data_IF_060197155455
#
_entry.id   IF_060197155455
#
_cell.length_a   1.000
_cell.length_b   1.000
_cell.length_c   1.000
_cell.angle_alpha   90.00
_cell.angle_beta   90.00
_cell.angle_gamma   90.00
#
_symmetry.space_group_name_H-M   'P 1'
#
loop_
_entity.id
_entity.type
_entity.pdbx_description
1 polymer ?
#
# COMPACT_ATOMS: atom_id res chain seq x y z
N UNK A 1 18.59 -40.53 -28.42
CA UNK A 1 17.92 -39.92 -27.31
C UNK A 1 16.87 -39.04 -28.11
N UNK A 2 15.66 -38.92 -28.93
CA UNK A 2 15.17 -38.37 -29.85
C UNK A 2 14.98 -36.30 -28.48
N UNK A 3 15.53 -35.50 -28.95
CA UNK A 3 15.79 -34.45 -28.41
C UNK A 3 14.00 -34.03 -27.65
N UNK A 4 14.25 -33.50 -26.85
CA UNK A 4 12.74 -32.74 -26.05
C UNK A 4 12.15 -31.95 -26.63
N UNK A 5 11.18 -31.99 -27.49
CA UNK A 5 11.05 -30.91 -28.29
C UNK A 5 9.75 -29.77 -27.68
N UNK A 6 9.71 -28.86 -27.22
CA UNK A 6 8.39 -28.30 -27.23
C UNK A 6 7.04 -28.59 -27.34
N UNK A 7 7.02 -28.98 -28.92
CA UNK A 7 6.12 -29.42 -29.93
C UNK A 7 5.62 -30.47 -29.32
N UNK A 8 6.03 -31.94 -28.26
CA UNK A 8 5.61 -32.84 -28.07
C UNK A 8 5.29 -32.64 -26.64
N UNK A 9 5.14 -31.38 -25.80
CA UNK A 9 4.66 -31.16 -24.43
C UNK A 9 3.26 -31.18 -24.38
N UNK A 10 2.55 -32.06 -23.50
CA UNK A 10 1.12 -31.82 -23.15
C UNK A 10 0.63 -29.99 -23.18
N UNK A 11 -0.70 -30.18 -23.14
CA UNK A 11 -1.30 -28.71 -23.33
C UNK A 11 -1.37 -28.15 -22.00
N UNK A 12 -1.60 -28.70 -20.93
CA UNK A 12 -1.73 -28.79 -19.54
C UNK A 12 -0.39 -27.67 -19.06
N UNK A 13 0.92 -28.48 -19.42
CA UNK A 13 2.06 -27.83 -19.31
C UNK A 13 2.48 -26.09 -19.94
N UNK A 14 2.26 -25.82 -21.35
CA UNK A 14 1.73 -24.90 -21.67
C UNK A 14 1.10 -23.57 -20.75
N UNK A 15 -0.06 -24.07 -20.10
CA UNK A 15 -0.77 -23.39 -19.93
C UNK A 15 -0.07 -23.14 -18.20
N UNK A 16 0.51 -23.86 -17.88
CA UNK A 16 1.60 -23.55 -16.61
C UNK A 16 2.77 -22.69 -17.22
N UNK A 17 3.26 -22.91 -18.23
CA UNK A 17 4.39 -21.77 -18.79
C UNK A 17 3.77 -20.32 -18.91
N UNK A 18 2.30 -20.11 -19.39
CA UNK A 18 1.54 -19.20 -19.70
C UNK A 18 1.36 -18.17 -18.84
N UNK A 19 0.64 -19.16 -17.72
CA UNK A 19 1.00 -18.90 -16.00
C UNK A 19 1.97 -17.62 -15.39
N UNK A 20 3.21 -17.52 -16.57
CA UNK A 20 4.60 -17.27 -15.87
C UNK A 20 4.85 -16.17 -17.09
N UNK A 21 4.43 -15.58 -17.96
CA UNK A 21 4.57 -15.04 -18.95
C UNK A 21 3.29 -13.65 -19.23
N UNK A 22 3.98 -12.60 -19.66
CA UNK A 22 3.39 -11.64 -19.96
C UNK A 22 2.54 -11.99 -21.33
N UNK A 23 1.55 -11.53 -21.66
CA UNK A 23 -0.06 -11.73 -22.50
C UNK A 23 0.98 -11.26 -23.81
N UNK A 24 1.90 -10.17 -24.12
CA UNK A 24 2.55 -9.65 -24.98
C UNK A 24 3.47 -11.10 -25.34
N UNK A 25 4.39 -11.77 -24.78
CA UNK A 25 5.00 -12.83 -24.97
C UNK A 25 4.05 -13.90 -25.44
N UNK A 26 3.19 -14.14 -24.96
CA UNK A 26 1.98 -14.91 -25.21
C UNK A 26 1.71 -15.07 -26.52
N UNK A 27 1.04 -13.51 -26.58
CA UNK A 27 0.24 -13.39 -28.10
C UNK A 27 0.94 -13.13 -29.32
N UNK A 28 2.37 -12.50 -29.00
CA UNK A 28 3.20 -12.07 -29.91
C UNK A 28 4.06 -12.93 -30.10
N UNK A 29 4.66 -14.28 -29.27
CA UNK A 29 5.68 -14.90 -29.68
C UNK A 29 5.24 -15.87 -29.69
N UNK A 30 4.25 -16.84 -28.95
CA UNK A 30 4.07 -18.24 -28.58
C UNK A 30 2.69 -18.55 -30.19
N UNK A 31 1.60 -17.72 -30.31
CA UNK A 31 0.70 -17.60 -31.25
C UNK A 31 1.28 -17.54 -32.56
N UNK A 32 2.58 -16.94 -32.98
CA UNK A 32 2.69 -17.00 -33.50
C UNK A 32 3.46 -18.16 -34.40
N UNK A 33 4.02 -19.18 -33.50
CA UNK A 33 5.11 -19.97 -33.72
C UNK A 33 4.48 -21.18 -34.95
N UNK A 34 3.26 -21.48 -34.47
CA UNK A 34 2.64 -22.79 -35.54
C UNK A 34 1.57 -23.04 -34.54
N UNK A 35 0.55 -23.84 -35.93
CA UNK A 35 -0.67 -23.71 -36.04
C UNK A 35 -1.08 -24.85 -34.33
N UNK A 36 -0.14 -25.82 -33.69
CA UNK A 36 -0.57 -25.69 -32.41
C UNK A 36 -0.56 -24.94 -31.63
N UNK A 37 0.68 -24.52 -31.66
CA UNK A 37 0.68 -23.07 -30.08
C UNK A 37 0.19 -22.03 -30.82
N UNK A 38 -0.67 -21.81 -32.01
CA UNK A 38 -1.97 -21.24 -31.86
C UNK A 38 -3.43 -21.16 -31.53
N UNK A 39 -3.61 -22.61 -31.68
CA UNK A 39 -4.48 -23.24 -31.18
C UNK A 39 -4.59 -23.42 -29.26
N UNK A 40 -3.59 -23.70 -29.27
CA UNK A 40 -3.21 -23.70 -27.29
C UNK A 40 -3.09 -22.23 -27.16
N UNK A 41 -2.19 -20.96 -27.39
CA UNK A 41 -3.02 -19.81 -26.93
C UNK A 41 -4.43 -19.19 -26.93
N UNK A 42 -5.20 -19.90 -28.28
CA UNK A 42 -6.86 -19.47 -28.02
C UNK A 42 -7.60 -20.39 -26.88
N UNK A 43 -7.31 -21.35 -26.69
CA UNK A 43 -7.91 -22.22 -25.93
C UNK A 43 -7.31 -22.09 -24.45
N UNK A 44 -6.32 -21.28 -24.13
CA UNK A 44 -6.11 -20.91 -22.81
C UNK A 44 -6.74 -19.96 -22.27
N UNK A 45 -7.72 -20.05 -21.27
CA UNK A 45 -8.99 -19.19 -21.00
C UNK A 45 -8.42 -18.63 -19.11
N UNK A 46 -7.40 -18.81 -19.22
CA UNK A 46 -6.91 -17.89 -17.50
C UNK A 46 -5.66 -16.95 -17.69
N UNK A 47 -6.12 -15.57 -19.11
CA UNK A 47 -5.47 -14.77 -19.42
C UNK A 47 -5.65 -13.11 -18.51
N UNK A 48 -4.61 -12.96 -18.14
CA UNK A 48 -4.07 -11.70 -16.81
C UNK A 48 -4.04 -10.67 -18.41
N UNK A 49 -4.48 -9.88 -18.44
CA UNK A 49 -4.48 -8.66 -19.48
C UNK A 49 -3.73 -7.49 -18.62
N UNK A 50 -2.59 -7.21 -18.40
CA UNK A 50 -2.02 -6.15 -17.65
C UNK A 50 -2.32 -4.82 -19.20
N UNK A 51 -2.72 -3.78 -19.08
CA UNK A 51 -2.60 -3.03 -20.32
C UNK A 51 -2.05 -1.60 -19.84
N UNK A 52 -1.30 -1.44 -18.18
CA UNK A 52 -1.02 -0.15 -17.83
C UNK A 52 0.19 0.50 -18.39
N UNK A 53 0.95 -0.28 -18.66
CA UNK A 53 2.40 0.21 -19.52
C UNK A 53 2.53 -0.03 -20.94
N UNK A 54 1.66 -0.48 -21.58
CA UNK A 54 1.51 -0.62 -23.06
C UNK A 54 1.70 0.17 -23.86
N UNK A 55 2.36 -0.03 -25.48
CA UNK A 55 2.31 1.33 -26.30
C UNK A 55 1.00 1.44 -26.84
N UNK A 56 0.43 2.55 -27.63
CA UNK A 56 -0.67 2.69 -28.03
C UNK A 56 -0.71 1.90 -29.38
N UNK A 57 0.36 1.41 -29.86
CA UNK A 57 0.34 0.02 -31.48
C UNK A 57 -0.44 -1.48 -30.55
N UNK A 58 0.79 -1.39 -29.75
CA UNK A 58 0.41 -3.03 -29.30
C UNK A 58 -0.64 -2.91 -28.19
N UNK A 59 -1.49 -1.62 -27.95
CA UNK A 59 -2.84 -2.02 -27.52
C UNK A 59 -3.73 -2.27 -28.49
N UNK A 60 -3.69 -1.75 -29.65
CA UNK A 60 -4.75 -2.36 -30.78
C UNK A 60 -4.73 -3.30 -31.50
N UNK A 61 -3.09 -4.01 -31.28
CA UNK A 61 -2.87 -5.09 -31.63
C UNK A 61 -3.44 -6.02 -30.85
N UNK A 62 -3.57 -5.79 -29.41
CA UNK A 62 -4.07 -7.22 -28.56
C UNK A 62 -5.67 -7.20 -28.70
N UNK A 63 -5.59 -5.60 -28.72
CA UNK A 63 -7.44 -5.44 -28.66
C UNK A 63 -8.20 -6.33 -29.97
N UNK A 64 -7.49 -6.22 -31.07
CA UNK A 64 -7.99 -7.42 -32.24
C UNK A 64 -8.04 -8.59 -31.96
N UNK A 65 -7.11 -9.09 -31.12
CA UNK A 65 -6.72 -10.94 -30.78
C UNK A 65 -7.16 -11.43 -29.53
N UNK A 66 -7.28 -10.29 -28.51
CA UNK A 66 -7.83 -10.96 -27.26
C UNK A 66 -9.34 -11.77 -27.67
N UNK A 67 -9.86 -12.50 -26.74
CA UNK A 67 -10.76 -13.15 -26.24
C UNK A 67 -11.57 -12.87 -24.90
N UNK A 68 -12.75 -11.95 -24.68
CA UNK A 68 -13.29 -11.51 -24.08
C UNK A 68 -13.46 -12.16 -22.80
N UNK A 69 -14.19 -13.45 -23.45
CA UNK A 69 -14.73 -14.79 -22.28
C UNK A 69 -13.27 -14.83 -21.73
N UNK A 70 -11.91 -15.01 -22.49
CA UNK A 70 -10.68 -15.82 -21.83
C UNK A 70 -9.94 -15.00 -20.68
N UNK A 71 -10.32 -13.78 -20.49
CA UNK A 71 -9.75 -13.02 -19.83
C UNK A 71 -10.53 -13.15 -17.81
N UNK A 72 -9.73 -13.34 -17.38
CA UNK A 72 -9.85 -13.61 -15.77
C UNK A 72 -9.47 -11.91 -14.88
N UNK A 73 -8.81 -11.81 -15.61
CA UNK A 73 -7.93 -10.47 -14.63
C UNK A 73 -7.57 -9.25 -15.87
N UNK A 74 -8.25 -7.88 -15.53
CA UNK A 74 -7.86 -7.00 -16.06
C UNK A 74 -7.39 -5.96 -15.25
N UNK A 75 -6.02 -5.26 -16.06
CA UNK A 75 -5.54 -3.87 -15.61
C UNK A 75 -5.88 -2.92 -17.03
N UNK A 76 -6.17 -1.67 -16.59
CA UNK A 76 -6.77 -0.29 -17.33
C UNK A 76 -6.19 0.49 -16.78
N UNK A 77 -5.46 1.45 -17.14
CA UNK A 77 -4.89 2.75 -16.94
C UNK A 77 -5.16 3.82 -17.93
N UNK A 78 -5.30 5.24 -16.93
CA UNK A 78 -5.40 6.43 -17.71
C UNK A 78 -4.03 7.36 -17.29
N UNK A 79 -3.17 6.46 -16.88
CA UNK A 79 -1.66 7.72 -16.46
C UNK A 79 -1.04 7.98 -17.41
N UNK A 80 0.17 8.57 -16.97
CA UNK A 80 0.62 9.66 -18.29
C UNK A 80 1.34 8.41 -19.04
N UNK A 81 1.37 7.62 -19.56
CA UNK A 81 1.79 6.57 -20.75
C UNK A 81 0.59 6.23 -21.07
N UNK A 82 -0.48 6.04 -20.38
CA UNK A 82 -2.01 5.57 -21.30
C UNK A 82 -2.77 6.39 -21.35
N UNK A 83 -2.92 7.55 -21.67
CA UNK A 83 -4.17 8.59 -21.43
C UNK A 83 -5.02 8.54 -22.34
N UNK A 84 -6.06 7.92 -21.58
CA UNK A 84 -7.97 7.80 -21.71
C UNK A 84 -7.71 6.32 -22.76
N UNK A 85 -7.14 5.39 -22.07
CA UNK A 85 -6.65 4.32 -22.45
C UNK A 85 -7.93 3.32 -21.53
N UNK A 86 -8.77 3.64 -20.86
CA UNK A 86 -10.08 3.46 -20.22
C UNK A 86 -11.22 3.75 -21.33
N UNK A 87 -11.59 5.16 -21.49
CA UNK A 87 -12.15 5.17 -22.76
C UNK A 87 -12.13 4.72 -23.73
N UNK A 88 -11.44 3.94 -24.61
CA UNK A 88 -11.02 3.93 -25.89
C UNK A 88 -11.16 2.47 -25.22
N UNK A 89 -11.01 1.17 -23.97
CA UNK A 89 -11.25 0.25 -24.13
C UNK A 89 -12.60 0.02 -24.20
N UNK A 90 -13.25 1.20 -23.36
CA UNK A 90 -14.75 0.55 -23.23
C UNK A 90 -15.75 1.09 -24.61
N UNK A 91 -14.77 1.84 -25.38
CA UNK A 91 -15.22 1.60 -26.61
C UNK A 91 -15.16 0.60 -27.72
N UNK A 92 -14.15 -0.19 -27.35
CA UNK A 92 -13.90 -1.28 -28.23
C UNK A 92 -14.64 -2.41 -27.63
N UNK A 93 -14.64 -2.38 -26.60
CA UNK A 93 -15.59 -3.84 -25.95
C UNK A 93 -16.92 -3.52 -25.31
N UNK A 94 -17.79 -4.09 -25.10
CA UNK A 94 -18.78 -4.22 -24.36
C UNK A 94 -17.83 -5.13 -23.19
N UNK A 95 -17.76 -4.30 -22.26
CA UNK A 95 -17.27 -5.20 -20.55
C UNK A 95 -18.28 -6.23 -20.00
N UNK A 96 -19.50 -6.88 -20.21
CA UNK A 96 -19.95 -7.95 -20.38
C UNK A 96 -19.96 -8.82 -20.83
N UNK A 97 -18.81 -8.80 -22.16
CA UNK A 97 -18.42 -10.01 -22.93
C UNK A 97 -17.57 -10.80 -21.76
N UNK A 98 -16.83 -10.02 -20.65
CA UNK A 98 -16.36 -10.76 -19.88
C UNK A 98 -16.62 -11.48 -18.97
N UNK A 99 -17.41 -12.83 -19.66
CA UNK A 99 -18.06 -14.01 -18.47
C UNK A 99 -17.14 -13.96 -17.19
N UNK A 100 -15.80 -14.09 -17.22
CA UNK A 100 -14.82 -15.06 -16.55
C UNK A 100 -14.08 -14.20 -15.57
N UNK A 101 -14.49 -12.42 -16.23
CA UNK A 101 -13.62 -11.58 -15.11
C UNK A 101 -13.97 -11.51 -13.88
N UNK A 102 -12.87 -11.53 -12.59
CA UNK A 102 -12.81 -11.96 -11.43
C UNK A 102 -11.55 -10.71 -10.75
N UNK A 103 -10.89 -10.06 -11.74
CA UNK A 103 -10.28 -9.17 -11.00
C UNK A 103 -10.16 -8.57 -12.20
N UNK A 104 -10.41 -7.10 -11.42
CA UNK A 104 -10.51 -5.73 -11.95
C UNK A 104 -9.83 -4.63 -11.18
N UNK A 105 -8.63 -3.65 -12.13
CA UNK A 105 -8.00 -3.08 -11.78
C UNK A 105 -7.87 -1.54 -12.40
N UNK A 106 -8.70 -0.82 -12.12
CA UNK A 106 -8.66 0.67 -12.45
C UNK A 106 -7.53 1.80 -11.93
N UNK A 107 -6.61 1.84 -12.91
CA UNK A 107 -5.43 2.91 -12.30
C UNK A 107 -6.22 4.69 -13.15
N UNK A 108 -5.99 5.38 -12.37
CA UNK A 108 -6.13 7.07 -12.86
C UNK A 108 -7.87 7.16 -13.77
N UNK A 109 -8.79 6.30 -13.08
CA UNK A 109 -10.09 6.42 -13.60
C UNK A 109 -10.48 7.92 -13.44
N UNK A 110 -11.00 8.26 -14.18
CA UNK A 110 -11.92 9.25 -13.93
C UNK A 110 -13.51 9.32 -13.38
N UNK A 111 -14.28 10.04 -12.36
CA UNK A 111 -15.28 9.61 -11.91
C UNK A 111 -16.29 9.15 -13.15
N UNK A 112 -16.62 9.92 -13.92
CA UNK A 112 -17.47 9.58 -14.92
C UNK A 112 -16.98 8.32 -15.57
N UNK A 113 -16.37 7.97 -16.23
CA UNK A 113 -16.04 6.60 -16.63
C UNK A 113 -16.23 5.26 -15.97
N UNK A 114 -15.73 5.94 -14.68
CA UNK A 114 -16.09 4.69 -13.38
C UNK A 114 -17.70 4.64 -13.47
N UNK A 115 -18.63 5.26 -13.11
CA UNK A 115 -19.74 5.24 -13.54
C UNK A 115 -20.23 5.12 -14.78
N UNK A 116 -19.85 5.21 -15.35
CA UNK A 116 -19.97 4.46 -17.06
C UNK A 116 -20.18 3.15 -17.11
N UNK A 117 -18.36 2.67 -16.92
CA UNK A 117 -17.93 0.97 -16.58
C UNK A 117 -19.00 0.62 -15.63
N UNK A 118 -19.15 0.76 -14.72
CA UNK A 118 -19.78 -0.25 -13.19
C UNK A 118 -21.09 -0.38 -13.51
N UNK A 119 -21.82 0.70 -14.64
CA UNK A 119 -22.91 -0.04 -15.05
C UNK A 119 -23.22 -1.22 -15.63
N UNK A 120 -22.26 -1.35 -16.60
CA UNK A 120 -22.15 -2.32 -17.61
C UNK A 120 -21.22 -3.60 -17.26
N UNK A 121 -20.85 -3.61 -15.88
CA UNK A 121 -19.71 -5.16 -15.03
C UNK A 121 -20.89 -5.49 -14.27
N UNK A 122 -21.21 -6.72 -14.54
CA UNK A 122 -21.31 -7.74 -13.26
C UNK A 122 -20.33 -7.99 -12.61
N UNK A 123 -20.99 -6.75 -11.11
CA UNK A 123 -20.02 -7.02 -10.03
C UNK A 123 -20.14 -8.07 -9.30
N UNK A 124 -20.72 -8.93 -9.28
CA UNK A 124 -21.29 -9.90 -8.38
C UNK A 124 -20.40 -11.30 -8.76
N UNK A 125 -19.51 -10.73 -10.22
CA UNK A 125 -18.50 -11.91 -10.39
C UNK A 125 -17.13 -12.12 -10.21
N UNK A 126 -16.79 -10.57 -9.98
CA UNK A 126 -15.99 -9.96 -9.14
C UNK A 126 -15.51 -10.53 -7.96
N UNK A 127 -14.08 -10.82 -7.45
CA UNK A 127 -13.66 -11.09 -6.68
C UNK A 127 -12.35 -9.77 -5.97
N UNK A 128 -12.22 -9.46 -6.44
CA UNK A 128 -11.30 -8.69 -6.21
C UNK A 128 -11.46 -7.47 -7.22
N UNK A 129 -11.57 -6.29 -6.85
CA UNK A 129 -11.30 -4.78 -7.81
C UNK A 129 -10.92 -3.84 -6.51
N UNK A 130 -9.69 -3.20 -7.41
CA UNK A 130 -8.90 -1.99 -7.34
C UNK A 130 -9.39 -1.07 -8.10
N UNK A 131 -9.53 0.37 -7.51
CA UNK A 131 -9.64 1.31 -7.82
C UNK A 131 -9.03 2.91 -7.42
N UNK A 132 -8.38 3.37 -8.90
CA UNK A 132 -7.92 4.36 -8.27
C UNK A 132 -7.92 5.39 -8.84
N UNK A 133 -8.60 6.67 -8.72
CA UNK A 133 -9.09 7.92 -9.25
C UNK A 133 -8.59 9.33 -9.39
N UNK A 134 -8.51 9.64 -10.03
CA UNK A 134 -7.20 10.37 -10.91
C UNK A 134 -7.69 12.41 -9.98
N UNK A 135 -6.40 12.44 -9.31
CA UNK A 135 -6.67 13.77 -8.61
C UNK A 135 -7.01 14.65 -9.28
N UNK A 136 -7.10 15.05 -10.34
CA UNK A 136 -7.42 16.56 -11.17
C UNK A 136 -9.07 17.31 -11.46
N UNK A 137 -9.75 15.81 -10.95
CA UNK A 137 -11.11 16.06 -10.78
C UNK A 137 -11.77 16.54 -9.33
N UNK A 138 -11.35 17.44 -8.60
CA UNK A 138 -11.93 17.64 -7.31
C UNK A 138 -13.15 18.87 -7.63
N UNK A 139 -13.19 19.74 -8.72
CA UNK A 139 -13.87 20.41 -8.68
C UNK A 139 -15.50 20.45 -9.53
N UNK A 140 -15.12 18.84 -10.58
CA UNK A 140 -16.30 18.61 -10.99
C UNK A 140 -17.86 18.05 -10.01
N UNK A 141 -18.68 18.93 -10.03
CA UNK A 141 -20.14 18.55 -9.51
C UNK A 141 -20.57 17.76 -10.14
N UNK A 142 -19.56 16.81 -10.25
CA UNK A 142 -20.48 15.37 -10.26
C UNK A 142 -21.75 14.65 -10.03
N UNK A 143 -22.15 13.45 -10.14
CA UNK A 143 -22.93 13.26 -9.23
C UNK A 143 -22.58 12.29 -8.19
N UNK A 144 -22.94 12.24 -6.33
CA UNK A 144 -22.38 11.60 -5.56
C UNK A 144 -21.67 9.79 -6.05
N UNK A 145 -20.88 9.73 -5.46
CA UNK A 145 -20.24 8.32 -5.80
C UNK A 145 -20.80 7.23 -4.76
N UNK A 146 -21.45 7.40 -3.27
CA UNK A 146 -21.59 7.17 -2.91
C UNK A 146 -23.02 5.67 -2.81
N UNK A 147 -24.28 6.09 -3.74
CA UNK A 147 -25.04 4.86 -4.42
C UNK A 147 -23.81 3.59 -5.06
N UNK A 148 -22.72 4.36 -5.89
CA UNK A 148 -22.19 3.44 -6.54
C UNK A 148 -21.26 2.58 -5.73
N UNK A 149 -20.66 3.31 -4.95
CA UNK A 149 -19.80 2.40 -3.27
C UNK A 149 -20.49 1.81 -2.57
N UNK A 150 -21.64 2.13 -2.33
CA UNK A 150 -22.60 0.95 -1.81
C UNK A 150 -22.87 0.00 -2.41
N UNK A 151 -22.99 -0.47 -3.55
CA UNK A 151 -23.24 -1.02 -4.46
C UNK A 151 -22.38 -2.52 -4.72
N UNK A 152 -20.82 -2.10 -4.39
CA UNK A 152 -19.76 -2.88 -5.11
C UNK A 152 -19.54 -2.95 -3.40
N UNK A 153 -19.86 -2.65 -2.15
CA UNK A 153 -19.14 -3.38 -1.22
C UNK A 153 -20.15 -4.02 -0.36
N UNK A 154 -21.60 -4.22 -1.21
CA UNK A 154 -22.89 -5.36 -1.20
C UNK A 154 -22.52 -6.56 -1.72
N UNK A 155 -21.52 -6.59 -2.88
CA UNK A 155 -21.11 -7.89 -3.53
C UNK A 155 -20.16 -8.95 -2.61
N UNK A 156 -19.80 -9.82 -3.57
CA UNK A 156 -19.18 -10.76 -3.20
C UNK A 156 -17.77 -10.84 -3.10
N UNK A 157 -17.61 -9.47 -2.94
CA UNK A 157 -15.66 -9.10 -3.32
C UNK A 157 -15.51 -9.54 -1.97
N UNK A 158 -14.05 -10.31 -2.22
CA UNK A 158 -13.15 -10.98 -0.86
C UNK A 158 -12.04 -9.33 -0.78
N UNK A 159 -11.86 -9.18 -1.83
CA UNK A 159 -10.52 -7.78 -1.68
C UNK A 159 -11.40 -6.52 -2.25
N UNK A 160 -11.16 -5.67 -1.71
CA UNK A 160 -11.55 -4.52 -2.04
C UNK A 160 -10.08 -3.09 -1.85
N UNK A 161 -9.87 -2.36 -3.05
CA UNK A 161 -8.82 -1.07 -2.67
C UNK A 161 -9.22 0.45 -3.19
N UNK A 162 -9.07 1.09 -2.85
CA UNK A 162 -10.08 2.27 -3.20
C UNK A 162 -9.04 3.38 -2.65
N UNK A 163 -8.47 3.63 -4.22
CA UNK A 163 -7.38 4.68 -4.04
C UNK A 163 -8.17 5.98 -4.02
N UNK A 164 -8.85 6.76 -3.67
CA UNK A 164 -9.33 8.27 -4.33
C UNK A 164 -9.32 8.70 -3.25
N UNK A 165 -9.20 9.93 -3.91
CA UNK A 165 -9.39 11.60 -2.93
C UNK A 165 -10.23 11.99 -2.82
N UNK A 166 -11.60 11.49 -2.09
CA UNK A 166 -12.96 11.99 -2.02
C UNK A 166 -13.59 11.83 -0.41
N UNK A 167 -14.08 12.51 0.81
CA UNK A 167 -14.44 13.07 1.20
C UNK A 167 -16.00 11.94 1.35
N UNK A 168 -16.45 11.72 -0.08
CA UNK A 168 -17.81 10.34 0.11
C UNK A 168 -17.25 9.20 0.67
N UNK A 169 -16.14 8.78 1.20
CA UNK A 169 -15.79 7.38 1.79
C UNK A 169 -15.79 7.43 3.18
N UNK A 170 -16.21 8.61 3.62
CA UNK A 170 -16.50 9.01 5.10
C UNK A 170 -17.66 8.73 5.62
N UNK A 171 -18.33 8.98 4.21
CA UNK A 171 -20.00 8.83 4.27
C UNK A 171 -20.66 7.53 3.69
N UNK A 172 -19.83 6.06 3.58
CA UNK A 172 -19.98 5.09 3.45
C UNK A 172 -20.39 4.38 4.54
N UNK A 173 -22.04 3.91 4.44
CA UNK A 173 -22.15 2.93 5.29
C UNK A 173 -21.97 1.31 5.09
N UNK A 174 -21.05 0.90 6.31
CA UNK A 174 -20.45 -0.25 5.48
C UNK A 174 -21.76 -1.67 6.38
N UNK A 175 -22.06 -2.32 5.56
CA UNK A 175 -22.92 -3.99 5.92
C UNK A 175 -22.14 -4.27 6.58
N UNK A 176 -23.14 -5.05 7.87
CA UNK A 176 -22.99 -6.11 8.50
C UNK A 176 -22.56 -7.35 7.88
N UNK A 177 -23.49 -7.63 6.67
CA UNK A 177 -23.02 -8.79 6.08
C UNK A 177 -21.94 -8.38 4.43
N UNK A 178 -20.80 -8.69 5.10
CA UNK A 178 -19.72 -8.32 3.85
C UNK A 178 -19.06 -9.16 4.16
N UNK A 179 -18.53 -9.87 2.84
CA UNK A 179 -17.49 -10.74 2.55
C UNK A 179 -16.08 -10.54 2.33
N UNK A 180 -16.00 -9.20 2.17
CA UNK A 180 -14.66 -8.56 2.28
C UNK A 180 -13.69 -9.20 3.00
N UNK A 181 -12.36 -9.62 2.81
CA UNK A 181 -11.56 -10.49 3.76
C UNK A 181 -10.14 -9.36 3.67
N UNK A 182 -9.84 -8.32 2.84
CA UNK A 182 -8.77 -7.97 2.48
C UNK A 182 -9.16 -5.97 2.06
N UNK A 183 -9.47 -5.45 2.58
CA UNK A 183 -9.46 -3.88 2.73
C UNK A 183 -8.61 -2.59 2.45
N UNK A 184 -7.97 -2.33 1.48
CA UNK A 184 -7.20 -0.98 1.61
C UNK A 184 -7.89 0.29 1.17
N UNK A 185 -7.90 1.31 1.65
CA UNK A 185 -8.54 2.67 1.42
C UNK A 185 -7.39 3.83 1.69
N UNK A 186 -7.27 4.49 0.63
CA UNK A 186 -6.55 5.31 0.27
C UNK A 186 -6.63 6.73 0.66
N UNK A 187 -6.26 7.97 1.61
CA UNK A 187 -6.81 9.67 1.15
C UNK A 187 -7.77 9.84 2.47
N UNK A 188 -7.89 10.16 3.46
CA UNK A 188 -8.28 11.01 4.80
C UNK A 188 -9.42 10.51 5.30
N UNK A 189 -8.66 8.85 5.60
CA UNK A 189 -9.98 8.07 6.52
C UNK A 189 -9.94 8.73 7.60
N UNK A 190 -11.26 9.22 8.48
CA UNK A 190 -11.26 9.85 10.11
C UNK A 190 -11.26 8.18 11.02
N UNK A 191 -10.66 8.86 12.20
CA UNK A 191 -10.96 7.44 13.31
C UNK A 191 -12.09 7.07 13.59
N UNK A 192 -13.02 8.15 13.10
CA UNK A 192 -14.48 7.36 13.28
C UNK A 192 -14.99 6.34 12.20
N UNK A 193 -14.25 5.94 11.00
CA UNK A 193 -14.75 5.23 9.98
C UNK A 193 -13.87 4.35 10.18
N UNK A 194 -12.65 4.03 11.03
CA UNK A 194 -12.10 3.35 11.18
C UNK A 194 -12.65 1.99 11.74
N UNK A 195 -13.37 2.69 13.03
CA UNK A 195 -14.24 2.38 14.07
C UNK A 195 -15.44 1.62 13.05
N UNK A 196 -15.84 2.50 12.64
CA UNK A 196 -17.16 1.60 11.91
C UNK A 196 -16.88 0.48 10.77
N UNK A 197 -15.83 0.78 10.34
CA UNK A 197 -15.30 -0.75 9.29
C UNK A 197 -14.84 -2.16 10.58
N UNK A 198 -14.59 -1.90 11.67
CA UNK A 198 -13.99 -2.56 12.54
C UNK A 198 -15.52 -3.42 12.75
N UNK A 199 -15.89 -2.68 13.41
CA UNK A 199 -17.55 -3.19 13.55
C UNK A 199 -18.29 -3.95 12.53
N UNK A 200 -18.18 -3.40 11.50
CA UNK A 200 -19.50 -4.07 10.56
C UNK A 200 -18.48 -5.21 9.47
N UNK A 201 -17.46 -4.69 9.41
CA UNK A 201 -16.73 -6.10 8.69
C UNK A 201 -15.97 -7.47 9.08
N UNK A 202 -16.85 -8.19 10.26
CA UNK A 202 -16.55 -9.34 10.98
C UNK A 202 -15.58 -10.29 10.11
N UNK A 203 -15.50 -10.27 9.00
CA UNK A 203 -14.54 -11.39 8.11
C UNK A 203 -13.27 -10.38 7.75
N UNK A 204 -13.00 -9.46 8.08
CA UNK A 204 -12.15 -8.72 7.20
C UNK A 204 -10.68 -9.31 8.58
N UNK A 205 -9.52 -9.72 7.03
CA UNK A 205 -8.35 -10.33 7.84
C UNK A 205 -7.25 -9.07 7.70
N UNK A 206 -7.33 -8.45 6.53
CA UNK A 206 -6.27 -7.21 6.22
C UNK A 206 -7.00 -5.76 6.31
N UNK A 207 -6.61 -4.82 6.45
CA UNK A 207 -6.89 -3.63 6.91
C UNK A 207 -5.37 -2.88 6.89
N UNK A 208 -5.67 -1.98 5.49
CA UNK A 208 -4.75 -0.63 5.06
C UNK A 208 -5.65 0.60 5.08
N UNK A 209 -4.93 1.60 5.82
CA UNK A 209 -5.57 3.23 5.71
C UNK A 209 -4.19 3.44 5.42
N UNK A 210 -4.56 4.35 4.40
CA UNK A 210 -3.34 5.28 4.17
C UNK A 210 -3.71 7.07 3.87
N UNK A 211 -3.14 7.62 5.00
CA UNK A 211 -3.32 9.25 5.05
C UNK A 211 -4.95 9.25 6.34
N UNK A 212 -4.54 8.26 7.31
CA UNK A 212 -5.65 8.24 8.63
C UNK A 212 -5.10 9.52 9.05
N UNK A 213 -6.13 10.85 9.78
CA UNK A 213 -6.26 11.84 10.30
C UNK A 213 -6.77 11.07 11.85
N UNK A 214 -6.09 11.46 12.57
CA UNK A 214 -6.57 10.50 14.11
C UNK A 214 -7.26 12.03 14.69
N UNK A 215 -7.15 13.39 14.38
CA UNK A 215 -7.57 14.80 14.91
C UNK A 215 -8.70 14.98 15.06
N UNK A 216 -9.68 13.75 15.53
CA UNK A 216 -11.45 14.07 15.57
C UNK A 216 -11.63 14.55 16.53
N UNK A 217 -11.86 15.59 16.95
CA UNK A 217 -11.96 16.10 18.37
C UNK A 217 -13.53 16.15 18.60
N UNK A 218 -14.33 15.18 17.99
CA UNK A 218 -15.53 14.48 18.62
C UNK A 218 -15.08 13.42 19.12
N UNK A 219 -14.61 12.23 19.12
CA UNK A 219 -13.96 10.97 18.87
C UNK A 219 -14.28 11.09 20.76
N UNK A 220 -14.91 11.60 21.42
CA UNK A 220 -15.09 11.45 23.10
C UNK A 220 -16.19 11.20 23.29
N UNK A 221 -17.52 10.60 22.12
CA UNK A 221 -18.58 10.76 21.89
C UNK A 221 -18.93 9.11 21.30
N UNK A 222 -18.33 8.45 21.15
CA UNK A 222 -18.20 6.79 20.35
C UNK A 222 -18.28 6.35 21.83
N UNK A 223 -19.59 5.59 22.17
CA UNK A 223 -19.62 4.90 22.94
C UNK A 223 -18.97 3.71 22.95
N UNK A 224 -18.07 3.64 23.51
CA UNK A 224 -17.43 1.92 23.07
C UNK A 224 -17.43 0.64 23.74
N UNK A 225 -18.96 0.62 24.88
CA UNK A 225 -19.60 -0.44 25.30
C UNK A 225 -20.02 -1.20 24.40
N UNK A 226 -20.94 -1.07 23.33
CA UNK A 226 -21.93 -1.75 22.05
C UNK A 226 -20.47 -1.93 21.15
N UNK A 227 -19.37 -2.37 21.26
CA UNK A 227 -18.14 -2.33 20.14
C UNK A 227 -17.95 -3.56 19.96
N UNK A 228 -18.14 -4.68 19.25
CA UNK A 228 -17.86 -6.15 19.09
C UNK A 228 -16.50 -6.13 18.74
N UNK A 229 -15.70 -6.42 19.69
CA UNK A 229 -14.12 -7.29 18.98
C UNK A 229 -14.41 -7.75 17.44
N UNK A 230 -13.05 -7.27 17.01
CA UNK A 230 -12.96 -8.09 15.37
C UNK A 230 -12.12 -8.85 15.77
N UNK A 231 -12.63 -10.37 15.90
CA UNK A 231 -11.41 -11.08 15.87
C UNK A 231 -10.77 -11.90 14.69
N UNK A 232 -11.29 -11.68 13.81
CA UNK A 232 -11.06 -11.99 12.22
C UNK A 232 -9.71 -10.94 11.49
N UNK A 233 -9.50 -9.86 12.16
CA UNK A 233 -8.90 -9.27 11.84
C UNK A 233 -7.33 -9.60 12.51
N UNK A 234 -5.99 -9.93 11.58
CA UNK A 234 -4.61 -10.26 11.53
C UNK A 234 -3.66 -9.34 10.97
N UNK A 235 -4.06 -8.60 10.24
CA UNK A 235 -3.17 -7.75 9.60
C UNK A 235 -3.60 -6.30 9.67
N UNK A 236 -3.32 -5.24 10.44
CA UNK A 236 -3.57 -3.81 10.22
C UNK A 236 -2.14 -3.18 9.82
N UNK A 237 -2.73 -2.12 8.79
CA UNK A 237 -1.57 -1.35 8.73
C UNK A 237 -2.10 0.31 8.19
N UNK A 238 -1.40 1.21 8.88
CA UNK A 238 -1.69 2.49 8.77
C UNK A 238 -0.21 3.72 8.07
N UNK A 239 -0.55 3.48 6.85
CA UNK A 239 0.40 4.49 6.32
C UNK A 239 0.40 6.09 6.25
N UNK A 240 1.20 6.47 6.19
CA UNK A 240 1.63 8.29 6.24
C UNK A 240 0.55 8.87 7.26
N UNK A 241 0.00 8.53 7.94
CA UNK A 241 -1.08 9.02 9.04
C UNK A 241 -0.47 10.00 9.74
N UNK A 242 -1.40 10.81 10.39
CA UNK A 242 -1.20 11.59 11.81
C UNK A 242 -1.62 10.59 12.99
N UNK A 243 -0.87 9.74 13.78
CA UNK A 243 -1.36 9.00 15.19
C UNK A 243 -1.23 9.87 16.24
N UNK A 244 -1.93 9.01 17.27
CA UNK A 244 -2.43 9.67 18.27
C UNK A 244 -2.14 7.98 19.20
N UNK A 245 -1.52 8.21 20.24
CA UNK A 245 -1.42 6.71 20.80
C UNK A 245 -2.59 6.28 21.45
N UNK A 246 -3.37 7.43 22.22
CA UNK A 246 -4.52 7.14 22.67
C UNK A 246 -5.96 6.49 22.07
N UNK A 247 -5.89 6.91 20.60
CA UNK A 247 -6.77 6.95 19.57
C UNK A 247 -6.23 5.49 18.65
N UNK A 248 -5.09 4.87 18.77
CA UNK A 248 -4.52 3.71 18.59
C UNK A 248 -5.30 2.21 19.55
N UNK A 249 -4.63 2.48 20.65
CA UNK A 249 -4.76 1.95 22.08
C UNK A 249 -6.02 1.38 21.97
N UNK A 250 -7.36 2.33 21.34
CA UNK A 250 -8.83 2.20 21.20
C UNK A 250 -8.94 1.58 20.12
N UNK A 251 -8.47 1.80 18.99
CA UNK A 251 -8.62 0.76 17.64
C UNK A 251 -8.29 -0.79 17.91
N UNK A 252 -6.90 -0.51 18.49
CA UNK A 252 -6.09 -1.79 18.45
C UNK A 252 -6.82 -2.98 19.69
N UNK A 253 -7.22 -2.06 20.53
CA UNK A 253 -8.53 -3.35 21.96
C UNK A 253 -9.50 -3.88 21.26
N UNK A 254 -10.39 -3.36 19.91
CA UNK A 254 -10.80 -4.05 19.18
C UNK A 254 -10.51 -5.19 18.41
N UNK A 255 -8.93 -5.22 18.05
CA UNK A 255 -8.55 -6.15 16.86
C UNK A 255 -7.52 -7.35 18.03
N UNK A 256 -7.80 -8.26 18.96
CA UNK A 256 -7.04 -8.70 19.72
C UNK A 256 -6.36 -9.93 18.91
N UNK A 257 -6.99 -10.23 17.84
CA UNK A 257 -6.22 -11.44 17.63
C UNK A 257 -4.75 -11.13 16.15
N UNK A 258 -4.37 -9.71 16.09
CA UNK A 258 -3.98 -9.25 15.34
C UNK A 258 -2.87 -9.45 15.58
N UNK A 259 -2.01 -10.16 13.74
CA UNK A 259 -0.48 -11.07 14.56
C UNK A 259 0.44 -9.84 13.78
N UNK A 260 0.03 -9.19 12.26
CA UNK A 260 0.91 -8.24 12.17
C UNK A 260 0.51 -6.73 12.31
N UNK A 261 1.14 -6.08 13.27
CA UNK A 261 1.14 -4.41 12.98
C UNK A 261 2.06 -3.94 12.66
N UNK A 262 1.71 -2.71 11.08
CA UNK A 262 2.44 -1.70 10.83
C UNK A 262 2.02 -0.68 10.63
N UNK A 263 3.10 1.10 11.70
CA UNK A 263 2.34 1.90 11.75
C UNK A 263 3.62 2.99 10.98
N UNK A 264 3.41 3.89 9.88
CA UNK A 264 4.15 4.26 9.53
C UNK A 264 3.45 5.99 9.59
N UNK A 265 4.36 7.03 9.36
CA UNK A 265 3.56 8.39 9.79
C UNK A 265 4.48 9.62 10.38
N UNK A 266 3.54 10.61 10.72
CA UNK A 266 4.16 11.62 11.87
C UNK A 266 3.24 11.55 13.48
N UNK A 267 4.28 11.59 13.90
CA UNK A 267 3.96 11.63 15.14
C UNK A 267 4.36 12.61 16.03
N UNK A 268 3.88 13.34 17.61
CA UNK A 268 4.09 14.15 18.16
C UNK A 268 4.91 13.97 19.43
N UNK A 269 5.82 14.36 20.05
CA UNK A 269 6.83 13.84 21.13
C UNK A 269 5.78 13.85 22.42
N UNK A 270 4.97 14.53 22.60
CA UNK A 270 4.04 14.32 23.68
C UNK A 270 3.13 12.79 23.62
N UNK A 271 2.73 12.56 22.73
CA UNK A 271 1.45 11.63 22.49
C UNK A 271 2.03 10.01 22.97
N UNK A 272 2.95 9.51 23.54
CA UNK A 272 3.64 8.74 24.26
C UNK A 272 3.41 7.61 23.11
N UNK A 273 3.27 7.47 21.13
CA UNK A 273 3.84 6.82 20.66
C UNK A 273 5.11 6.55 20.58
N UNK A 274 5.80 7.50 20.78
CA UNK A 274 7.04 7.03 20.98
C UNK A 274 8.08 6.18 22.18
N UNK A 275 6.81 6.29 23.22
CA UNK A 275 7.99 5.15 24.49
C UNK A 275 7.31 3.64 24.09
N UNK A 276 8.50 2.96 24.41
CA UNK A 276 8.54 1.96 24.35
C UNK A 276 7.96 0.75 25.27
N UNK A 277 8.22 1.55 26.22
CA UNK A 277 7.37 0.89 28.16
C UNK A 277 6.45 0.86 27.83
N UNK A 278 5.30 2.21 26.96
CA UNK A 278 4.03 1.99 27.10
C UNK A 278 3.39 1.16 25.87
N UNK A 279 4.40 0.62 24.46
CA UNK A 279 3.65 -0.22 23.70
C UNK A 279 4.02 -1.32 24.49
N UNK A 280 5.32 -1.57 24.94
CA UNK A 280 5.82 -3.01 26.20
C UNK A 280 4.02 -3.29 26.68
N UNK A 281 3.56 -2.58 27.49
CA UNK A 281 2.28 -2.89 28.63
C UNK A 281 1.05 -3.23 27.78
N UNK A 282 0.96 -2.33 26.63
CA UNK A 282 -0.27 -2.15 25.82
C UNK A 282 -0.14 -3.77 25.21
N UNK A 283 0.76 -4.15 24.06
CA UNK A 283 1.13 -5.01 23.68
C UNK A 283 1.09 -6.84 24.01
N UNK A 284 1.59 -6.77 25.45
CA UNK A 284 1.32 -7.91 26.29
C UNK A 284 -0.05 -8.18 26.88
N UNK A 285 -0.71 -7.40 27.10
CA UNK A 285 -2.40 -7.43 27.58
C UNK A 285 -3.42 -7.06 26.23
N UNK A 286 -3.54 -6.62 25.38
CA UNK A 286 -4.05 -6.56 24.48
C UNK A 286 -3.87 -7.24 22.99
N UNK A 287 -2.81 -7.81 22.87
CA UNK A 287 -2.61 -8.22 21.47
C UNK A 287 -0.80 -9.52 21.75
N UNK A 288 -1.53 -10.20 22.75
CA UNK A 288 -1.05 -11.22 22.80
C UNK A 288 -0.24 -12.01 21.75
N UNK A 289 -0.91 -12.37 20.80
CA UNK A 289 -0.48 -12.60 19.54
C UNK A 289 0.29 -12.16 18.33
N UNK A 290 0.41 -10.54 18.80
CA UNK A 290 1.03 -9.64 17.92
C UNK A 290 2.47 -10.93 17.63
N UNK A 291 2.56 -11.14 16.19
CA UNK A 291 4.10 -11.60 16.05
C UNK A 291 4.91 -10.40 15.03
N UNK A 292 4.67 -9.54 14.37
CA UNK A 292 5.19 -9.02 13.75
C UNK A 292 4.97 -7.27 14.10
N UNK A 293 5.25 -6.62 14.43
CA UNK A 293 5.18 -5.10 14.68
C UNK A 293 6.43 -4.36 14.14
N UNK A 294 6.02 -3.52 13.11
CA UNK A 294 6.70 -2.86 11.95
C UNK A 294 6.24 -1.28 12.54
N UNK A 295 6.61 -0.43 12.16
CA UNK A 295 6.82 1.13 12.35
C UNK A 295 7.86 2.34 12.22
N UNK A 296 7.56 3.15 11.40
CA UNK A 296 8.66 4.57 11.03
C UNK A 296 7.76 5.69 11.55
N UNK A 297 8.15 6.20 12.47
CA UNK A 297 7.79 7.17 13.42
C UNK A 297 8.73 8.09 12.84
N UNK A 298 7.77 9.80 12.28
CA UNK A 298 8.71 10.84 11.91
C UNK A 298 8.09 11.73 12.65
N UNK A 299 8.99 13.08 13.28
CA UNK A 299 8.53 14.00 13.89
C UNK A 299 9.17 15.42 13.81
N UNK A 300 8.61 16.56 13.38
CA UNK A 300 9.58 17.52 13.76
C UNK A 300 9.84 18.39 15.26
N UNK A 301 11.08 18.80 15.47
CA UNK A 301 11.50 19.51 17.29
C UNK A 301 11.20 20.89 16.86
N UNK A 302 11.02 21.68 17.46
CA UNK A 302 11.51 23.11 17.70
C UNK A 302 12.69 23.05 18.93
N UNK A 303 13.53 21.60 19.80
CA UNK A 303 14.07 21.91 20.41
C UNK A 303 15.46 22.14 20.28
N UNK A 304 15.68 23.06 20.58
CA UNK A 304 17.49 23.62 20.57
C UNK A 304 18.44 22.13 20.65
N UNK A 305 19.16 22.61 19.44
CA UNK A 305 20.11 21.61 19.48
C UNK A 305 20.73 21.15 20.37
N UNK A 306 21.15 21.72 21.42
CA UNK A 306 22.18 21.11 22.62
C UNK A 306 21.22 20.73 23.72
N UNK A 307 20.70 19.78 23.85
CA UNK A 307 19.76 18.88 24.88
C UNK A 307 19.40 17.80 24.26
N UNK A 308 19.19 17.34 23.03
CA UNK A 308 18.46 15.66 22.43
C UNK A 308 19.44 14.84 22.81
N UNK A 309 18.65 14.25 23.88
CA UNK A 309 19.38 12.70 24.75
C UNK A 309 18.31 11.66 23.68
N UNK A 310 18.92 11.44 22.93
CA UNK A 310 18.57 10.45 21.61
C UNK A 310 18.38 8.82 22.98
N UNK A 311 19.54 8.55 23.78
CA UNK A 311 19.53 7.57 24.53
C UNK A 311 18.23 7.53 25.09
N UNK A 312 17.74 8.83 25.96
CA UNK A 312 16.32 8.48 27.13
C UNK A 312 15.30 8.19 25.55
N UNK A 313 15.32 8.29 24.72
CA UNK A 313 14.04 7.89 23.77
C UNK A 313 14.14 6.45 23.54
N UNK A 314 15.31 6.15 22.86
CA UNK A 314 15.80 4.25 23.01
C UNK A 314 15.46 3.22 23.80
N UNK A 315 16.02 4.10 25.15
CA UNK A 315 16.36 2.99 26.46
C UNK A 315 15.06 2.27 26.34
N UNK A 316 13.59 2.39 26.45
CA UNK A 316 12.61 2.12 27.25
C UNK A 316 12.15 0.71 25.54
N UNK A 317 13.02 0.80 24.47
CA UNK A 317 13.48 -0.77 23.57
C UNK A 317 13.75 -1.18 24.10
N UNK A 318 14.98 -0.99 24.81
CA UNK A 318 16.02 -2.26 25.69
C UNK A 318 15.71 -3.44 26.31
N UNK A 319 14.83 -3.32 26.48
CA UNK A 319 14.04 -4.72 27.61
C UNK A 319 14.42 -5.79 26.82
N UNK A 320 13.90 -6.77 27.68
CA UNK A 320 13.90 -8.35 27.46
C UNK A 320 13.03 -8.39 26.17
N UNK A 321 11.78 -8.15 26.97
CA UNK A 321 10.47 -7.91 25.62
C UNK A 321 11.10 -7.56 24.25
N UNK A 322 11.21 -6.53 24.28
CA UNK A 322 11.86 -6.32 22.42
C UNK A 322 12.91 -6.65 22.35
N UNK A 323 13.65 -6.95 22.78
CA UNK A 323 15.25 -8.32 22.33
C UNK A 323 15.18 -9.47 22.49
N UNK A 324 14.53 -9.98 23.63
CA UNK A 324 14.32 -11.41 23.28
C UNK A 324 13.46 -12.07 23.34
N UNK A 325 12.02 -11.69 23.92
CA UNK A 325 10.86 -12.18 23.81
C UNK A 325 10.49 -12.30 22.35
N UNK A 326 10.46 -10.71 21.91
CA UNK A 326 9.91 -10.52 20.47
C UNK A 326 11.35 -10.31 19.30
N UNK A 327 12.53 -9.94 19.87
CA UNK A 327 13.45 -10.04 18.46
C UNK A 327 13.08 -8.78 17.18
N UNK A 328 12.62 -7.78 17.98
CA UNK A 328 12.35 -6.61 17.58
C UNK A 328 13.28 -5.37 17.79
N UNK A 329 14.13 -5.01 16.77
CA UNK A 329 15.22 -4.28 17.03
C UNK A 329 14.60 -2.33 16.28
N UNK A 330 14.81 -1.75 17.10
CA UNK A 330 14.54 -0.51 17.37
C UNK A 330 15.82 0.40 16.95
N UNK A 331 15.65 1.28 16.08
CA UNK A 331 16.67 2.49 15.82
C UNK A 331 16.30 4.08 15.87
N UNK A 332 16.83 4.81 16.32
CA UNK A 332 16.25 6.42 16.33
C UNK A 332 17.27 6.96 15.94
N UNK A 333 17.48 8.04 15.24
CA UNK A 333 18.19 8.87 14.32
C UNK A 333 17.58 10.39 14.68
N UNK A 334 18.33 11.50 14.85
CA UNK A 334 18.04 13.13 15.07
C UNK A 334 18.55 13.63 14.06
N UNK A 335 18.53 14.14 12.49
CA UNK A 335 19.17 15.26 11.73
C UNK A 335 18.92 16.30 12.06
N UNK A 336 19.96 17.27 12.35
CA UNK A 336 20.39 18.37 13.16
C UNK A 336 19.49 19.77 11.90
N UNK A 337 19.80 19.20 10.61
CA UNK A 337 19.45 20.78 10.11
C UNK A 337 18.28 20.66 9.61
N UNK A 338 17.24 19.82 9.94
CA UNK A 338 15.85 19.57 9.65
C UNK A 338 14.82 19.41 10.94
N UNK A 339 15.50 19.13 12.16
CA UNK A 339 14.87 19.31 13.42
C UNK A 339 14.05 18.30 13.46
N UNK A 340 14.21 17.03 12.38
CA UNK A 340 14.09 16.08 12.18
C UNK A 340 14.22 14.86 13.48
N UNK A 341 13.35 14.62 14.26
CA UNK A 341 13.50 12.84 14.53
C UNK A 341 12.68 11.78 13.83
N UNK A 342 13.54 10.60 14.12
CA UNK A 342 12.75 9.61 13.64
C UNK A 342 12.93 8.39 14.15
N UNK A 343 12.06 7.68 14.88
CA UNK A 343 11.94 6.34 15.14
C UNK A 343 11.24 4.88 14.81
N UNK A 344 12.43 4.58 13.88
CA UNK A 344 11.86 3.12 13.43
C UNK A 344 12.14 1.56 13.64
N UNK A 345 11.34 0.58 13.28
CA UNK A 345 11.71 -0.16 14.04
C UNK A 345 12.90 -1.19 12.52
N UNK A 346 13.57 -2.61 12.93
CA UNK A 346 14.39 -2.59 11.97
C UNK A 346 14.28 -3.71 11.28
N UNK A 347 13.92 -4.49 10.43
CA UNK A 347 14.41 -3.67 8.93
C UNK A 347 13.13 -2.32 8.72
N UNK A 348 13.59 -1.47 8.27
CA UNK A 348 13.18 0.25 7.87
C UNK A 348 11.44 -0.51 6.98
N UNK A 349 10.13 -0.41 7.30
CA UNK A 349 9.13 -0.68 7.35
C UNK A 349 8.44 0.07 6.01
N UNK A 350 9.19 1.68 5.78
CA UNK A 350 8.73 2.53 5.08
C UNK A 350 9.14 2.44 3.34
N UNK A 351 8.46 2.30 2.44
CA UNK A 351 9.03 2.07 0.91
C UNK A 351 9.80 3.24 0.72
N UNK A 352 9.40 4.07 0.99
CA UNK A 352 10.41 5.51 0.19
C UNK A 352 10.90 6.14 1.32
N UNK A 353 12.02 6.39 1.29
CA UNK A 353 12.99 7.55 2.64
C UNK A 353 13.88 8.72 1.92
N UNK A 354 13.91 9.43 2.32
CA UNK A 354 14.70 10.61 1.81
C UNK A 354 16.40 10.28 2.56
N UNK A 355 17.41 10.52 1.47
CA UNK A 355 18.74 10.40 2.22
C UNK A 355 19.29 11.35 2.11
N UNK A 356 19.42 12.19 3.99
CA UNK A 356 20.12 12.94 4.22
C UNK A 356 20.95 12.96 4.64
N UNK A 357 22.83 13.52 4.28
CA UNK A 357 23.71 13.52 4.74
C UNK A 357 24.33 12.89 5.74
N UNK A 358 25.21 12.47 6.11
CA UNK A 358 25.50 11.98 7.31
C UNK A 358 26.28 12.65 8.51
N UNK A 359 26.17 14.06 7.99
CA UNK A 359 27.51 15.22 8.49
C UNK A 359 26.57 15.81 9.74
N UNK A 360 25.11 15.43 9.77
CA UNK A 360 24.44 16.45 11.04
C UNK A 360 23.20 15.45 11.28
N UNK A 361 23.64 14.07 11.11
CA UNK A 361 22.88 13.25 11.64
C UNK A 361 23.59 12.44 13.25
N UNK A 362 22.57 12.31 14.19
CA UNK A 362 23.09 11.59 15.42
C UNK A 362 22.05 10.50 15.53
N UNK A 363 22.62 9.09 15.53
CA UNK A 363 22.08 7.59 15.64
C UNK A 363 22.41 7.26 16.32
N UNK A 364 21.01 6.22 17.04
CA UNK A 364 21.34 5.06 17.85
C UNK A 364 20.00 3.85 17.79
N UNK A 365 21.16 2.87 18.25
CA UNK A 365 20.37 1.07 17.61
C UNK A 365 20.45 0.69 18.87
N UNK A 366 18.96 -0.03 19.04
CA UNK A 366 19.02 -1.42 19.66
C UNK A 366 20.29 -2.53 19.81
N UNK A 367 20.22 -2.77 18.11
CA UNK A 367 20.74 -3.78 17.84
C UNK A 367 22.36 -3.29 17.72
N UNK A 368 23.47 -4.37 18.46
CA UNK A 368 24.78 -4.18 18.36
C UNK A 368 25.42 -5.44 17.50
N UNK A 369 24.40 -6.12 16.33
CA UNK A 369 24.98 -6.57 15.18
C UNK A 369 24.77 -6.77 13.77
N UNK A 370 24.27 -5.23 13.52
CA UNK A 370 23.99 -5.03 12.02
C UNK A 370 24.84 -3.91 11.83
N UNK A 371 25.87 -5.26 11.52
CA UNK A 371 27.20 -4.01 10.26
C UNK A 371 26.61 -4.07 8.76
N UNK A 372 25.55 -4.24 8.85
CA UNK A 372 24.94 -4.41 6.77
C UNK A 372 24.03 -3.39 6.55
N UNK A 373 24.26 -2.17 6.71
CA UNK A 373 23.10 -1.08 5.60
C UNK A 373 22.36 -1.28 4.88
N UNK A 374 22.66 -2.88 4.02
CA UNK A 374 21.82 -3.33 2.95
C UNK A 374 20.36 -4.45 3.74
N UNK A 375 20.43 -4.84 5.07
CA UNK A 375 19.28 -5.38 5.48
C UNK A 375 18.79 -4.20 6.30
N UNK A 376 18.74 -2.80 6.97
CA UNK A 376 18.54 -2.41 7.29
C UNK A 376 17.26 -1.76 6.23
N UNK A 377 17.63 -1.78 5.10
CA UNK A 377 16.71 -1.18 3.55
C UNK A 377 15.59 -1.81 2.85
N UNK A 378 16.03 -3.30 3.27
CA UNK A 378 15.33 -4.21 2.23
C UNK A 378 13.84 -3.50 1.92
N UNK A 379 12.72 -3.28 2.28
CA UNK A 379 11.57 -2.98 1.77
C UNK A 379 12.33 -1.32 1.41
N UNK A 380 12.76 -0.99 0.89
CA UNK A 380 12.62 0.62 0.48
C UNK A 380 13.49 0.01 -0.80
N UNK A 381 11.75 0.96 -1.79
CA UNK A 381 11.26 1.18 -2.72
C UNK A 381 11.67 2.15 -4.22
N UNK A 382 11.85 3.42 -3.20
CA UNK A 382 12.41 4.85 -3.64
C UNK A 382 13.39 5.36 -2.56
N UNK A 383 14.25 5.89 -2.91
CA UNK A 383 15.60 6.69 -2.43
C UNK A 383 15.93 8.09 -2.95
N UNK A 384 14.94 9.02 -2.18
CA UNK A 384 15.43 10.08 -2.40
C UNK A 384 16.63 11.20 -2.00
N UNK A 385 17.57 10.96 -3.03
CA UNK A 385 18.51 12.07 -2.59
C UNK A 385 18.38 13.33 -2.52
N UNK A 386 18.46 13.96 -1.32
CA UNK A 386 19.20 15.50 -1.65
C UNK A 386 20.03 16.02 -2.22
N UNK A 387 20.59 16.38 -3.80
CA UNK A 387 21.49 16.79 -3.86
C UNK A 387 21.87 17.81 -4.11
N UNK A 388 21.13 18.59 -3.41
CA UNK A 388 21.20 20.60 -3.18
C UNK A 388 22.42 20.52 -1.90
N UNK A 389 22.44 19.35 -0.72
CA UNK A 389 23.12 19.23 -0.06
C UNK A 389 24.55 18.76 -0.70
N UNK A 390 24.56 18.26 -0.96
CA UNK A 390 25.91 17.51 -1.63
C UNK A 390 26.96 18.39 -2.98
N UNK A 391 25.78 18.80 -3.17
CA UNK A 391 26.65 20.35 -4.49
C UNK A 391 27.14 21.47 -3.44
N UNK A 392 26.82 21.83 -2.15
CA UNK A 392 27.23 22.66 -1.11
C UNK A 392 27.98 22.33 -0.20
N UNK A 393 28.51 21.06 -0.03
CA UNK A 393 29.66 21.00 0.17
C UNK A 393 30.50 20.51 -0.66
N UNK A 394 30.77 19.67 -1.50
CA UNK A 394 31.47 20.25 -2.77
C UNK A 394 32.15 21.55 -3.34
N UNK A 395 31.17 22.60 -3.24
CA UNK A 395 31.69 24.04 -3.54
C UNK A 395 32.39 24.52 -2.04
N UNK A 396 32.22 23.88 -0.72
CA UNK A 396 32.50 24.40 -0.02
C UNK A 396 34.22 24.10 0.26
N UNK A 397 34.39 22.59 -0.42
CA UNK A 397 35.30 21.75 -0.27
C UNK A 397 36.57 22.48 -1.46
N UNK A 398 35.35 23.03 -2.65
CA UNK A 398 36.60 23.68 -3.69
C UNK A 398 37.18 24.52 -2.91
N UNK A 399 36.38 25.66 -1.94
CA UNK A 399 36.60 26.97 -1.84
C UNK A 399 37.64 27.05 -0.96
N UNK A 400 37.66 25.47 0.03
CA UNK A 400 39.06 25.49 0.92
C UNK A 400 40.32 25.01 0.15
N UNK A 401 39.94 24.32 -1.18
CA UNK A 401 41.17 23.76 -1.67
C UNK A 401 42.11 25.05 -2.87
N UNK A 402 40.83 26.09 -2.74
CA UNK A 402 41.22 27.38 -3.39
C UNK A 402 42.30 28.20 -2.80
N UNK A 403 42.00 28.07 -1.23
CA UNK A 403 42.27 29.31 -0.71
C UNK A 403 43.87 28.51 -0.08
N UNK A 404 44.30 26.85 0.28
CA UNK A 404 45.30 26.76 0.27
C UNK A 404 46.21 26.49 -0.47
N UNK A 405 45.76 26.71 -1.75
CA UNK A 405 46.70 27.14 -3.20
C UNK A 405 47.00 28.74 -3.05
N UNK A 406 46.67 29.72 -2.65
CA UNK A 406 46.98 30.52 -2.41
C UNK A 406 47.71 31.18 -1.27
N UNK A 407 48.10 30.45 -0.37
CA UNK A 407 48.82 30.89 0.87
C UNK A 407 50.34 29.70 0.84
#
# INVERSE_FOLDING_TARGET
MQAASLHTLPIELFYHLFDNLDIQTIFFSFRNVCKRFFTIVNTYNQCELDLSSISKIEYHRICRIIRPENITSLILSNNDMTPGQIGLFTSLFNINQFLHLRTLTLIEIEKFELNLLMKHINIKSLSELSINIRKNNFKSKGKSMIPLLSNIITSNLRKLDLSMWSEEINNIVWPKQCTLQYLTLGHYITFKQVCEILRHLSHLRTLVIRNCIMNDTNATMISFSDIQTNICLTSLTFKNSRLQMNELELILSLTPSLIHLQLTGSATLSDGILDGSRWEEFIQIKLPLLEKFEFFFRTKTDINHNSIDIESWINPFRTMFWLKHKSWFVSCNFTIKTATFRLYSVPICDSCITYESNFDKIECTTCTTIDNDALIMNNVRELHLDLTLLMSSITAQKVCYQKKRKS
#
